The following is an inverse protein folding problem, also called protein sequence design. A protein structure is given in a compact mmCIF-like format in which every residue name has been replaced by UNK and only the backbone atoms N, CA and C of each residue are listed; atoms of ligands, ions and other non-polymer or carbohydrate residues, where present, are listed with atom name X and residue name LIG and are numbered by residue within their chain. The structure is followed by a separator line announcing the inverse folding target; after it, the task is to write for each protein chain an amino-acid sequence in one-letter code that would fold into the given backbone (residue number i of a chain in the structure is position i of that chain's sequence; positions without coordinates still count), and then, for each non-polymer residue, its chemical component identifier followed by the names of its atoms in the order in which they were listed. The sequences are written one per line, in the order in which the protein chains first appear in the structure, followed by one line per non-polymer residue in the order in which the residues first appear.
data_IF_407297813491
#
_entry.id   IF_407297813491
#
_cell.length_a   1.000
_cell.length_b   1.000
_cell.length_c   1.000
_cell.angle_alpha   90.00
_cell.angle_beta   90.00
_cell.angle_gamma   90.00
#
_symmetry.space_group_name_H-M   'P 1'
#
loop_
_entity.id
_entity.type
_entity.pdbx_description
1 polymer ?
#
# COMPACT_ATOMS: atom_id res chain seq x y z
N UNK A 1 59.81 -12.46 24.97
CA UNK A 1 58.14 -12.67 25.43
C UNK A 1 57.43 -12.26 23.90
N UNK A 2 56.81 -12.81 22.97
CA UNK A 2 56.24 -12.74 21.64
C UNK A 2 54.66 -12.04 22.36
N UNK A 3 54.46 -11.16 21.92
CA UNK A 3 52.95 -10.40 22.16
C UNK A 3 51.84 -10.90 20.74
N UNK A 4 51.57 -11.82 21.22
CA UNK A 4 50.69 -12.19 20.11
C UNK A 4 49.16 -11.25 19.95
N UNK A 5 49.37 -10.51 19.13
CA UNK A 5 47.76 -9.37 19.08
C UNK A 5 46.30 -10.03 18.49
N UNK A 6 45.47 -10.45 19.00
CA UNK A 6 44.44 -11.05 18.67
C UNK A 6 43.49 -9.99 18.18
N UNK A 7 43.71 -9.70 16.53
CA UNK A 7 42.70 -9.02 16.08
C UNK A 7 41.44 -9.88 16.47
N UNK A 8 40.73 -9.07 16.56
CA UNK A 8 39.47 -8.97 16.32
C UNK A 8 38.17 -9.00 15.74
N UNK A 9 38.05 -9.72 14.69
CA UNK A 9 36.92 -9.23 13.02
C UNK A 9 35.69 -9.05 14.19
N UNK A 10 35.47 -8.16 14.08
CA UNK A 10 33.86 -7.55 14.53
C UNK A 10 32.93 -8.14 12.75
N UNK A 11 32.65 -8.80 12.78
CA UNK A 11 31.60 -9.04 11.29
C UNK A 11 30.65 -8.78 11.70
N UNK A 12 30.14 -7.08 11.29
CA UNK A 12 28.92 -6.77 11.65
C UNK A 12 27.85 -7.18 10.51
N UNK A 13 27.16 -7.73 10.75
CA UNK A 13 25.84 -8.28 10.38
C UNK A 13 24.89 -7.38 10.00
N UNK A 14 25.21 -6.66 8.12
CA UNK A 14 24.49 -5.83 7.72
C UNK A 14 22.74 -6.75 7.42
N UNK A 15 21.97 -6.50 8.58
CA UNK A 15 20.31 -6.48 8.11
C UNK A 15 19.72 -5.92 7.17
N UNK A 16 19.59 -6.38 5.91
CA UNK A 16 18.78 -5.70 4.81
C UNK A 16 17.23 -5.90 5.33
N UNK A 17 16.84 -4.75 5.89
CA UNK A 17 15.10 -4.93 6.15
C UNK A 17 14.79 -4.94 4.52
N UNK A 18 14.26 -6.06 4.29
CA UNK A 18 13.27 -6.16 3.16
C UNK A 18 12.16 -5.09 3.27
N UNK A 19 11.81 -4.27 2.34
CA UNK A 19 11.09 -3.38 2.93
C UNK A 19 9.32 -4.14 1.78
N UNK A 20 8.64 -3.98 3.37
CA UNK A 20 7.40 -5.02 2.83
C UNK A 20 6.08 -4.09 1.98
N UNK A 21 6.06 -4.62 1.00
CA UNK A 21 4.88 -3.94 0.20
C UNK A 21 3.96 -4.35 0.15
N UNK A 22 3.03 -3.00 0.46
CA UNK A 22 1.28 -3.56 1.35
C UNK A 22 1.12 -4.28 -0.11
N UNK A 23 -0.04 -5.25 0.03
CA UNK A 23 -0.38 -6.43 -1.09
C UNK A 23 -1.91 -6.35 -0.50
N UNK A 24 -2.47 -6.41 -1.64
CA UNK A 24 -4.60 -7.04 -1.36
C UNK A 24 -4.54 -7.79 -1.95
N UNK A 25 -5.24 -9.10 -1.72
CA UNK A 25 -5.84 -10.32 -2.35
C UNK A 25 -7.14 -10.25 -1.86
N UNK A 26 -7.79 -10.74 -3.80
CA UNK A 26 -9.12 -11.11 -3.27
C UNK A 26 -9.40 -12.14 -2.93
N UNK A 27 -10.30 -12.37 -1.63
CA UNK A 27 -10.24 -13.86 -0.99
C UNK A 27 -11.70 -14.56 -1.66
N UNK A 28 -12.98 -13.22 -1.53
CA UNK A 28 -13.88 -13.77 -2.09
C UNK A 28 -14.60 -12.66 -2.91
N UNK A 29 -15.65 -12.70 -3.93
CA UNK A 29 -16.31 -12.12 -4.54
C UNK A 29 -17.54 -12.40 -5.19
N UNK A 30 -18.82 -11.64 -5.19
CA UNK A 30 -19.78 -12.20 -5.97
C UNK A 30 -19.28 -11.00 -7.68
N UNK A 31 -18.30 -10.58 -8.12
CA UNK A 31 -17.87 -9.93 -9.38
C UNK A 31 -17.34 -10.39 -10.03
N UNK A 32 -18.00 -10.58 -11.51
CA UNK A 32 -17.44 -11.72 -12.40
C UNK A 32 -16.22 -11.16 -13.19
N UNK A 33 -15.50 -10.19 -12.87
CA UNK A 33 -14.40 -9.70 -13.40
C UNK A 33 -13.89 -8.99 -12.15
N UNK A 34 -12.48 -9.73 -12.44
CA UNK A 34 -11.20 -8.58 -11.44
C UNK A 34 -10.27 -8.22 -12.18
N UNK A 35 -9.78 -7.51 -12.53
CA UNK A 35 -8.93 -6.83 -13.32
C UNK A 35 -7.28 -6.62 -12.10
N UNK A 36 -6.82 -7.30 -12.48
CA UNK A 36 -5.16 -7.49 -11.01
C UNK A 36 -4.79 -8.80 -10.93
N UNK A 37 -3.62 -9.02 -10.41
CA UNK A 37 -3.13 -10.59 -10.18
C UNK A 37 -4.53 -11.55 -9.18
N UNK A 38 -5.04 -11.77 -9.57
CA UNK A 38 -5.80 -12.56 -8.87
C UNK A 38 -4.99 -13.79 -8.41
N UNK A 39 -5.14 -13.78 -7.12
CA UNK A 39 -4.85 -14.49 -5.71
C UNK A 39 -3.14 -14.74 -5.88
N UNK A 40 -2.58 -14.35 -6.24
CA UNK A 40 -1.15 -14.81 -6.14
C UNK A 40 -0.03 -13.77 -6.56
N UNK A 41 -0.40 -12.58 -6.60
CA UNK A 41 0.40 -11.06 -6.92
C UNK A 41 0.28 -10.22 -5.70
N UNK A 42 1.66 -9.23 -5.80
CA UNK A 42 1.82 -8.29 -4.99
C UNK A 42 0.92 -7.04 -5.61
N UNK A 43 -0.17 -6.68 -5.72
CA UNK A 43 -0.41 -5.43 -6.08
C UNK A 43 -1.09 -4.65 -5.44
N UNK A 44 -0.79 -3.59 -5.44
CA UNK A 44 -1.35 -2.17 -4.95
C UNK A 44 -2.60 -1.67 -5.74
N UNK A 45 -3.02 -2.15 -6.61
CA UNK A 45 -4.29 -1.74 -7.11
C UNK A 45 -5.62 -2.91 -7.59
N UNK A 46 -6.70 -3.02 -7.90
CA UNK A 46 -7.35 -3.62 -7.98
C UNK A 46 -8.46 -3.24 -8.93
N UNK A 47 -8.89 -3.66 -10.12
CA UNK A 47 -9.96 -3.07 -10.96
C UNK A 47 -10.85 -4.11 -10.75
N UNK A 48 -12.19 -4.25 -10.95
CA UNK A 48 -13.11 -4.79 -11.35
C UNK A 48 -14.41 -4.17 -11.82
N UNK A 49 -15.50 -5.08 -12.68
CA UNK A 49 -16.23 -5.18 -13.36
C UNK A 49 -17.03 -5.75 -13.14
N UNK A 50 -18.69 -5.35 -13.44
CA UNK A 50 -19.99 -6.57 -13.00
C UNK A 50 -20.41 -6.06 -14.01
N UNK A 51 -21.10 -7.32 -15.40
CA UNK A 51 -21.88 -7.00 -16.33
C UNK A 51 -23.17 -7.57 -16.14
N UNK A 52 -23.94 -8.76 -15.35
CA UNK A 52 -24.69 -9.00 -15.46
C UNK A 52 -25.67 -9.00 -13.73
N UNK A 53 -25.71 -7.57 -13.75
CA UNK A 53 -26.65 -6.98 -12.38
C UNK A 53 -27.73 -7.66 -12.54
N UNK A 54 -28.16 -8.19 -11.33
CA UNK A 54 -29.87 -8.47 -10.88
C UNK A 54 -30.71 -7.45 -11.47
N UNK A 55 -31.92 -7.52 -11.37
CA UNK A 55 -32.97 -6.83 -12.03
C UNK A 55 -34.08 -7.52 -11.44
N UNK A 56 -34.79 -6.45 -10.21
CA UNK A 56 -34.88 -4.94 -10.44
C UNK A 56 -33.84 -4.20 -9.64
N UNK A 57 -33.30 -5.35 -8.69
CA UNK A 57 -32.50 -4.97 -7.52
C UNK A 57 -30.71 -5.96 -7.75
N UNK A 58 -29.86 -5.16 -7.40
CA UNK A 58 -29.00 -6.02 -6.78
C UNK A 58 -27.86 -5.86 -5.65
N UNK A 59 -26.88 -6.78 -5.33
CA UNK A 59 -26.15 -6.52 -4.55
C UNK A 59 -24.79 -7.30 -4.50
N UNK A 60 -24.20 -6.58 -5.10
CA UNK A 60 -22.24 -7.04 -5.03
C UNK A 60 -21.46 -7.08 -3.76
N UNK A 61 -20.99 -7.86 -3.59
CA UNK A 61 -19.54 -7.94 -2.95
C UNK A 61 -18.17 -7.95 -3.18
N UNK A 62 -17.42 -7.80 -2.39
CA UNK A 62 -16.06 -7.71 -2.52
C UNK A 62 -15.12 -7.74 -1.18
N UNK A 63 -14.41 -9.27 -1.13
CA UNK A 63 -13.54 -9.46 0.48
C UNK A 63 -12.34 -9.48 -0.30
N UNK A 64 -11.72 -8.69 0.47
CA UNK A 64 -9.90 -8.69 0.39
C UNK A 64 -9.22 -8.33 1.21
N UNK A 65 -8.12 -9.30 1.45
CA UNK A 65 -7.14 -9.02 2.84
C UNK A 65 -6.01 -8.31 2.59
N UNK A 66 -5.68 -7.21 2.79
CA UNK A 66 -4.54 -6.54 2.93
C UNK A 66 -3.43 -6.56 3.71
N UNK A 67 -2.16 -6.51 3.53
CA UNK A 67 -1.19 -7.24 4.53
C UNK A 67 -0.67 -6.33 5.73
N UNK A 68 -0.80 -4.94 5.18
CA UNK A 68 -0.26 -3.99 5.50
C UNK A 68 -1.48 -2.96 6.02
N UNK A 69 -1.14 -2.09 6.87
CA UNK A 69 -1.77 -0.62 7.05
C UNK A 69 -1.74 0.32 6.42
N UNK A 70 -2.20 1.20 5.56
CA UNK A 70 -2.31 2.18 4.67
C UNK A 70 -3.20 3.06 4.60
N UNK A 71 -3.43 4.33 3.37
CA UNK A 71 -3.99 4.87 2.56
C UNK A 71 -4.67 4.29 1.57
N UNK A 72 -5.86 4.19 1.34
CA UNK A 72 -6.93 3.48 0.41
C UNK A 72 -7.67 4.27 -0.02
N UNK A 73 -7.83 4.41 -1.51
CA UNK A 73 -8.76 5.08 -2.43
C UNK A 73 -9.62 3.72 -2.76
N UNK A 74 -11.12 4.26 -2.69
CA UNK A 74 -12.04 3.51 -3.51
C UNK A 74 -12.93 4.28 -4.68
N UNK A 75 -12.54 3.75 -5.77
CA UNK A 75 -13.63 4.14 -6.68
C UNK A 75 -14.94 3.03 -7.17
N UNK A 76 -16.18 4.02 -7.69
CA UNK A 76 -17.24 2.92 -8.17
C UNK A 76 -18.01 3.93 -8.81
N UNK A 77 -18.02 3.06 -10.52
CA UNK A 77 -19.41 4.02 -11.13
C UNK A 77 -19.76 2.65 -11.75
N UNK A 78 -20.81 3.96 -12.87
CA UNK A 78 -21.21 3.25 -13.54
C UNK A 78 -21.42 4.37 -15.10
N UNK A 79 -21.48 3.82 -16.67
CA UNK A 79 -21.95 4.38 -17.22
C UNK A 79 -23.06 4.21 -18.02
N UNK A 80 -23.88 3.50 -17.02
CA UNK A 80 -25.40 2.58 -17.87
C UNK A 80 -26.42 3.75 -16.79
N UNK A 81 -27.25 4.14 -17.59
CA UNK A 81 -28.61 4.94 -16.91
C UNK A 81 -29.44 4.07 -16.37
N UNK A 82 -29.37 2.51 -16.46
CA UNK A 82 -30.47 1.61 -16.03
C UNK A 82 -29.89 1.32 -14.35
N UNK A 83 -28.57 1.65 -14.29
CA UNK A 83 -27.77 0.98 -12.79
C UNK A 83 -27.85 2.45 -11.95
N UNK A 84 -28.60 2.22 -10.96
CA UNK A 84 -28.51 3.70 -9.77
C UNK A 84 -27.85 2.80 -8.34
N UNK A 85 -26.89 3.37 -7.97
CA UNK A 85 -26.58 2.86 -6.49
C UNK A 85 -27.46 2.98 -5.46
N UNK A 86 -27.63 2.51 -4.44
CA UNK A 86 -28.45 3.18 -3.48
C UNK A 86 -27.37 3.07 -1.95
N UNK A 87 -26.51 2.25 -1.73
CA UNK A 87 -24.96 2.40 -0.69
C UNK A 87 -24.07 1.72 -1.75
N UNK A 88 -22.90 2.04 -1.00
CA UNK A 88 -21.66 1.37 -1.26
C UNK A 88 -21.06 1.38 0.04
N UNK A 89 -20.88 -0.03 0.86
CA UNK A 89 -20.15 0.37 2.34
C UNK A 89 -18.74 -1.04 2.46
N UNK A 90 -17.74 -0.23 3.06
CA UNK A 90 -16.76 -1.20 3.77
C UNK A 90 -17.05 -1.48 4.98
N UNK A 91 -16.73 -2.46 5.02
CA UNK A 91 -17.00 -3.07 6.51
C UNK A 91 -15.96 -3.71 6.51
N UNK A 92 -15.08 -3.85 7.81
CA UNK A 92 -13.77 -4.43 8.17
C UNK A 92 -13.50 -3.94 9.96
N UNK A 93 -12.26 -3.93 10.04
CA UNK A 93 -11.61 -3.73 11.26
C UNK A 93 -12.06 -1.92 11.22
N UNK A 94 -12.25 -1.63 12.68
CA UNK A 94 -12.81 0.26 12.35
C UNK A 94 -14.10 0.75 11.82
N UNK A 95 -13.93 -0.27 11.22
CA UNK A 95 -15.31 0.47 10.29
C UNK A 95 -16.56 0.07 10.41
N UNK A 96 -18.37 0.33 10.14
CA UNK A 96 -18.31 0.98 8.21
C UNK A 96 -18.01 1.85 7.88
N UNK A 97 -17.24 2.21 6.92
CA UNK A 97 -17.18 3.20 5.79
C UNK A 97 -17.83 3.14 4.73
N UNK A 98 -19.07 4.39 4.75
CA UNK A 98 -19.40 4.25 3.14
C UNK A 98 -18.55 5.33 2.15
N UNK A 99 -19.02 5.05 1.22
CA UNK A 99 -18.48 5.50 0.15
C UNK A 99 -19.43 6.53 -0.21
N UNK A 100 -18.87 8.11 -0.56
CA UNK A 100 -19.72 9.32 -1.01
C UNK A 100 -19.85 9.43 -2.49
N UNK A 101 -21.21 9.18 -2.61
CA UNK A 101 -21.80 9.72 -4.21
C UNK A 101 -21.32 11.49 -4.68
N UNK A 102 -20.11 11.35 -5.84
CA UNK A 102 -19.47 12.73 -6.40
C UNK A 102 -20.47 13.00 -7.72
N UNK A 103 -21.23 11.30 -8.47
CA UNK A 103 -21.57 11.80 -9.55
C UNK A 103 -22.92 11.36 -9.51
N UNK A 104 -23.81 11.70 -9.62
CA UNK A 104 -25.39 11.16 -9.54
C UNK A 104 -26.09 11.15 -10.94
N UNK A 105 -26.79 10.13 -10.96
CA UNK A 105 -27.86 10.32 -12.05
C UNK A 105 -27.50 9.43 -13.39
N UNK A 106 -27.85 9.67 -14.60
CA UNK A 106 -27.48 8.71 -15.79
C UNK A 106 -26.03 7.94 -16.19
N UNK A 107 -25.05 8.85 -15.30
CA UNK A 107 -23.75 8.11 -14.86
C UNK A 107 -23.61 8.06 -13.53
N UNK A 108 -23.13 7.20 -12.89
CA UNK A 108 -22.95 7.81 -11.48
C UNK A 108 -21.07 7.52 -10.84
N UNK A 109 -20.81 8.28 -10.18
CA UNK A 109 -19.26 8.15 -9.33
C UNK A 109 -19.20 7.90 -7.95
N UNK A 110 -18.85 7.44 -7.18
CA UNK A 110 -19.03 7.36 -5.98
C UNK A 110 -17.46 7.01 -5.70
N UNK A 111 -17.01 7.52 -5.01
CA UNK A 111 -15.57 7.13 -3.77
C UNK A 111 -15.41 7.25 -2.24
N UNK A 112 -14.57 7.05 -2.18
CA UNK A 112 -13.99 7.20 -0.72
C UNK A 112 -12.63 7.05 -0.93
N UNK A 113 -11.95 8.39 -0.24
CA UNK A 113 -10.37 8.85 -0.41
C UNK A 113 -9.61 9.12 0.72
N UNK A 114 -8.56 8.66 0.76
CA UNK A 114 -7.72 9.02 1.94
C UNK A 114 -8.07 8.24 3.42
N UNK A 115 -8.51 6.97 3.24
CA UNK A 115 -9.08 6.16 3.71
C UNK A 115 -7.57 5.21 4.35
N UNK A 116 -7.32 5.51 5.79
CA UNK A 116 -6.70 4.98 6.41
C UNK A 116 -7.27 3.67 7.16
N UNK A 117 -6.91 2.24 6.59
CA UNK A 117 -7.07 0.87 6.65
C UNK A 117 -5.76 0.23 7.62
N UNK A 118 -6.15 -0.77 8.48
CA UNK A 118 -5.37 -1.25 9.30
C UNK A 118 -5.10 -2.47 8.32
N UNK A 119 -4.17 -3.63 8.74
CA UNK A 119 -3.89 -4.84 7.98
C UNK A 119 -5.10 -5.56 8.34
N UNK A 120 -5.98 -6.24 7.73
CA UNK A 120 -6.24 -7.36 7.81
C UNK A 120 -7.63 -7.52 6.38
N UNK A 121 -9.25 -8.14 7.01
CA UNK A 121 -9.96 -8.46 6.04
C UNK A 121 -10.71 -7.41 5.61
N UNK A 122 -11.72 -7.00 4.72
CA UNK A 122 -12.58 -5.93 4.48
C UNK A 122 -13.12 -6.74 3.28
N UNK A 123 -14.90 -6.44 3.78
CA UNK A 123 -15.70 -6.29 2.40
C UNK A 123 -16.10 -5.39 2.21
N UNK A 124 -16.08 -5.24 0.65
CA UNK A 124 -16.69 -3.96 0.27
C UNK A 124 -18.65 -4.64 -0.55
N UNK A 125 -19.76 -3.87 0.42
CA UNK A 125 -20.84 -4.61 -0.28
C UNK A 125 -21.45 -3.28 -0.99
N UNK A 126 -21.98 -3.42 -2.36
CA UNK A 126 -22.78 -2.63 -3.25
C UNK A 126 -24.13 -2.88 -3.31
N UNK A 127 -25.22 -1.79 -3.15
CA UNK A 127 -26.55 -1.97 -3.51
C UNK A 127 -27.09 -1.21 -4.41
N UNK A 128 -28.04 -1.86 -5.49
CA UNK A 128 -28.19 -0.71 -6.51
C UNK A 128 -29.35 -0.75 -7.00
N UNK A 129 -30.30 -0.29 -7.73
CA UNK A 129 -31.26 -1.03 -8.26
C UNK A 129 -30.80 -1.01 -9.86
N UNK A 130 -31.16 -2.29 -10.62
CA UNK A 130 -30.64 -2.24 -12.30
C UNK A 130 -32.32 -2.60 -12.99
N UNK A 131 -32.58 -1.57 -13.87
CA UNK A 131 -33.69 -1.64 -14.57
C UNK A 131 -33.92 -2.21 -15.74
N UNK A 132 -32.55 -2.36 -16.38
CA UNK A 132 -32.18 -3.22 -17.96
C UNK A 132 -30.47 -4.33 -17.63
N UNK A 133 -30.12 -3.97 -18.68
CA UNK A 133 -28.49 -4.12 -18.79
C UNK A 133 -27.26 -3.50 -18.25
N UNK A 134 -26.95 -3.24 -17.07
CA UNK A 134 -25.92 -2.44 -16.59
C UNK A 134 -25.22 -3.12 -16.07
N UNK A 135 -23.98 -2.18 -16.19
CA UNK A 135 -22.45 -2.69 -15.76
C UNK A 135 -21.94 -1.60 -14.56
N UNK A 136 -21.49 -2.03 -13.66
CA UNK A 136 -20.36 -1.33 -12.43
C UNK A 136 -19.17 -1.60 -12.75
N UNK A 137 -18.33 -0.47 -12.12
CA UNK A 137 -17.02 -0.49 -12.55
C UNK A 137 -16.33 -0.04 -11.24
N UNK A 138 -15.07 -0.52 -10.91
CA UNK A 138 -14.47 0.33 -9.44
C UNK A 138 -13.19 -0.18 -9.54
N UNK A 139 -12.12 0.46 -8.60
CA UNK A 139 -11.36 0.18 -7.98
C UNK A 139 -10.66 0.15 -6.47
N UNK A 140 -9.45 -0.36 -6.46
CA UNK A 140 -9.32 -0.14 -4.89
C UNK A 140 -7.79 -0.46 -4.96
N UNK A 141 -7.35 0.58 -4.29
CA UNK A 141 -5.80 1.49 -4.40
C UNK A 141 -5.77 1.66 -3.61
N UNK A 142 -3.96 0.97 -3.13
CA UNK A 142 -3.14 1.74 -1.77
C UNK A 142 -1.96 2.57 -2.15
N UNK A 143 -1.87 3.82 -1.81
CA UNK A 143 -0.85 4.52 -1.59
C UNK A 143 0.03 3.71 -0.88
N UNK A 144 1.25 3.17 -1.04
CA UNK A 144 2.23 2.61 -0.57
C UNK A 144 2.98 3.80 0.52
N UNK A 145 2.86 3.41 2.12
CA UNK A 145 3.47 3.74 2.89
C UNK A 145 4.53 4.69 2.69
N UNK A 146 4.99 5.88 2.86
CA UNK A 146 6.34 6.53 2.52
C UNK A 146 7.45 5.56 3.80
N UNK A 147 8.70 5.11 3.44
CA UNK A 147 9.53 4.35 4.08
C UNK A 147 9.14 5.09 5.82
N UNK A 148 9.25 4.32 7.03
CA UNK A 148 8.76 5.27 8.34
C UNK A 148 10.16 5.64 8.86
N UNK A 149 10.22 6.71 9.64
CA UNK A 149 11.09 8.08 10.24
C UNK A 149 12.04 6.96 10.63
N UNK A 150 12.24 6.32 10.94
CA UNK A 150 12.63 4.79 11.65
C UNK A 150 13.65 4.37 10.27
N UNK A 151 13.66 4.06 8.87
CA UNK A 151 14.54 4.13 7.97
C UNK A 151 15.46 4.83 7.56
N UNK A 152 14.93 6.34 7.84
CA UNK A 152 15.57 7.66 7.35
C UNK A 152 16.34 8.09 8.49
N UNK A 153 16.41 7.66 9.84
CA UNK A 153 16.72 7.74 11.10
C UNK A 153 18.30 6.82 10.99
N UNK A 154 17.98 6.12 10.44
CA UNK A 154 18.84 4.60 10.34
C UNK A 154 19.87 5.17 9.14
N UNK A 155 19.21 5.72 7.96
CA UNK A 155 20.32 5.87 6.95
C UNK A 155 21.45 7.44 7.40
N UNK A 156 20.65 8.27 7.74
CA UNK A 156 21.15 9.18 8.34
C UNK A 156 22.20 9.23 9.51
N UNK A 157 21.81 8.03 10.64
CA UNK A 157 23.30 6.96 11.22
C UNK A 157 24.21 7.00 11.01
N UNK A 158 23.60 5.99 9.58
CA UNK A 158 24.98 4.99 8.37
C UNK A 158 25.66 6.39 7.99
N UNK A 159 25.18 7.53 7.10
CA UNK A 159 26.16 8.10 6.89
C UNK A 159 26.70 9.15 8.21
N UNK A 160 26.12 9.47 9.20
CA UNK A 160 26.99 10.03 10.25
C UNK A 160 28.05 9.27 10.49
N UNK A 161 27.84 7.94 10.56
CA UNK A 161 28.82 7.33 10.94
C UNK A 161 30.15 7.35 10.41
N UNK A 162 30.33 6.76 8.79
CA UNK A 162 31.18 7.13 7.70
C UNK A 162 31.41 8.61 7.98
N UNK A 163 30.82 9.69 7.68
CA UNK A 163 31.18 10.54 7.41
C UNK A 163 32.11 11.50 8.66
N UNK A 164 32.03 10.70 10.19
CA UNK A 164 32.56 10.86 11.37
C UNK A 164 34.23 9.97 11.17
N UNK A 165 33.75 8.61 10.54
CA UNK A 165 35.10 7.73 10.29
C UNK A 165 35.97 8.27 9.61
N UNK A 166 35.70 9.00 8.26
CA UNK A 166 36.74 9.39 7.25
C UNK A 166 37.03 11.16 7.99
N UNK A 167 36.93 11.57 8.63
CA UNK A 167 37.08 12.93 9.26
C UNK A 167 37.98 12.34 10.23
N UNK A 168 38.42 11.16 11.62
CA UNK A 168 39.30 10.52 12.14
C UNK A 168 40.41 10.62 11.49
N UNK A 169 40.08 10.06 10.15
CA UNK A 169 41.58 9.95 8.95
C UNK A 169 42.52 10.84 8.56
N UNK A 170 41.92 11.93 8.33
CA UNK A 170 42.64 13.45 7.99
C UNK A 170 43.44 13.73 9.16
N UNK A 171 43.80 13.50 10.58
CA UNK A 171 44.38 13.91 11.61
C UNK A 171 45.82 13.22 11.45
N UNK A 172 45.83 12.24 11.22
CA UNK A 172 47.58 11.79 11.49
C UNK A 172 48.50 12.16 10.45
N UNK A 173 48.57 12.98 9.32
CA UNK A 173 49.37 13.28 8.60
C UNK A 173 50.17 14.90 9.09
N UNK A 174 50.63 15.09 9.93
CA UNK A 174 51.46 16.21 10.48
C UNK A 174 52.89 15.70 10.02
N UNK A 175 53.46 15.31 9.29
CA UNK A 175 55.06 15.29 8.76
C UNK A 175 55.91 16.11 9.17
N UNK A 176 56.23 16.27 10.30
CA UNK A 176 57.46 17.84 10.38
C UNK A 176 58.59 17.00 9.47
N UNK A 177 58.65 18.29 8.49
CA UNK A 177 60.27 18.24 8.08
C UNK A 177 61.10 19.03 9.00
N UNK A 178 62.05 18.37 9.45
CA UNK A 178 63.07 18.96 9.73
C UNK A 178 64.21 19.01 8.66
N UNK A 179 64.58 20.39 8.56
CA UNK A 179 65.68 21.04 7.99
C UNK A 179 66.66 20.82 8.71
N UNK A 180 67.70 20.16 8.49
CA UNK A 180 69.02 20.38 8.73
C UNK A 180 69.82 21.15 8.12
N UNK A 181 70.72 21.85 8.63
CA UNK A 181 71.75 22.72 8.11
C UNK A 181 72.55 22.66 8.54
#
# INVERSE_FOLDING_TARGET
MKRLFLISAATSALCFATVANATITVDDTSITAIDGPAATGTTTSIGFTEAGLDTPTFTEWLTFTNTLAGVYYFTLGTSSPSVDFTSAVLTGAGGPYALNPVVTGPTEFWNRTNLFLDAGQYTLTINGENRDTGVLEGSITIEQAVPEPGTWAMMLFGFGAIGFAMRRRKQKTVRRVRFAF
#
